data_IF_510678159474
#
_entry.id   IF_510678159474
#
_cell.length_a   1.000
_cell.length_b   1.000
_cell.length_c   1.000
_cell.angle_alpha   90.00
_cell.angle_beta   90.00
_cell.angle_gamma   90.00
#
_symmetry.space_group_name_H-M   'P 1'
#
loop_
_entity.id
_entity.type
_entity.pdbx_description
1 polymer ?
#
# COMPACT_ATOMS: atom_id res chain seq x y z
N UNK A 1 -28.47 3.88 -34.02
CA UNK A 1 -28.24 3.82 -32.99
C UNK A 1 -29.36 4.49 -32.34
N UNK A 2 -29.97 3.93 -30.94
CA UNK A 2 -30.87 4.84 -30.48
C UNK A 2 -30.57 6.08 -29.42
N UNK A 3 -31.82 7.24 -29.63
CA UNK A 3 -30.79 8.49 -28.60
C UNK A 3 -30.77 7.77 -27.33
N UNK A 4 -31.01 6.57 -26.66
CA UNK A 4 -31.31 6.48 -25.44
C UNK A 4 -29.91 5.40 -25.56
N UNK A 5 -29.27 5.14 -26.50
CA UNK A 5 -28.14 4.18 -26.21
C UNK A 5 -27.14 5.75 -25.99
N UNK A 6 -27.12 6.75 -26.69
CA UNK A 6 -26.01 7.76 -27.02
C UNK A 6 -26.15 8.25 -25.65
N UNK A 7 -27.59 8.38 -24.98
CA UNK A 7 -27.21 8.73 -23.47
C UNK A 7 -27.03 7.83 -22.44
N UNK A 8 -27.02 6.65 -22.27
CA UNK A 8 -26.41 6.18 -22.13
C UNK A 8 -24.75 6.08 -22.02
N UNK A 9 -24.37 5.54 -23.06
CA UNK A 9 -22.73 6.23 -23.15
C UNK A 9 -22.45 7.52 -22.52
N UNK A 10 -23.20 8.45 -22.65
CA UNK A 10 -22.30 9.79 -22.44
C UNK A 10 -22.38 9.81 -21.15
N UNK A 11 -23.13 8.42 -20.15
CA UNK A 11 -23.40 8.78 -18.77
C UNK A 11 -22.10 7.88 -18.25
N UNK A 12 -21.93 6.64 -19.03
CA UNK A 12 -20.81 5.71 -19.01
C UNK A 12 -19.23 6.41 -19.24
N UNK A 13 -19.34 7.32 -20.51
CA UNK A 13 -17.99 7.77 -20.03
C UNK A 13 -17.57 8.84 -19.02
N UNK A 14 -19.05 9.58 -18.48
CA UNK A 14 -18.38 10.88 -17.82
C UNK A 14 -18.15 10.52 -16.71
N UNK A 15 -18.75 8.29 -15.96
CA UNK A 15 -18.57 7.88 -14.85
C UNK A 15 -17.15 7.24 -14.94
N UNK A 16 -16.79 6.71 -16.20
CA UNK A 16 -15.07 6.53 -16.28
C UNK A 16 -14.03 7.35 -16.30
N UNK A 17 -15.11 9.00 -16.74
CA UNK A 17 -13.57 9.53 -16.61
C UNK A 17 -13.67 10.15 -15.02
N UNK A 18 -15.01 10.09 -14.30
CA UNK A 18 -15.02 10.81 -12.99
C UNK A 18 -14.22 9.84 -12.37
N UNK A 19 -13.72 8.35 -12.59
CA UNK A 19 -13.32 7.37 -11.95
C UNK A 19 -11.98 7.43 -12.09
N UNK A 20 -11.41 7.46 -13.43
CA UNK A 20 -10.02 8.14 -13.18
C UNK A 20 -9.53 9.64 -13.16
N UNK A 21 -10.31 10.45 -12.72
CA UNK A 21 -9.75 11.67 -11.83
C UNK A 21 -10.02 11.25 -10.75
N UNK A 22 -10.79 10.71 -9.57
CA UNK A 22 -10.25 10.23 -8.21
C UNK A 22 -9.49 9.44 -8.47
N UNK A 23 -8.70 8.40 -9.41
CA UNK A 23 -7.36 7.69 -8.92
C UNK A 23 -6.28 8.18 -9.17
N UNK A 24 -6.47 9.44 -10.48
CA UNK A 24 -5.30 10.17 -10.44
C UNK A 24 -5.45 11.16 -8.93
N UNK A 25 -5.78 12.26 -8.75
CA UNK A 25 -6.37 12.63 -7.17
C UNK A 25 -5.54 11.66 -6.13
N UNK A 26 -6.40 10.62 -5.79
CA UNK A 26 -5.81 9.56 -5.10
C UNK A 26 -4.00 8.87 -4.76
N UNK A 27 -3.76 8.49 -6.10
CA UNK A 27 -2.24 8.55 -6.25
C UNK A 27 -1.50 9.71 -6.05
N UNK A 28 -2.08 11.06 -6.25
CA UNK A 28 -1.14 12.30 -6.43
C UNK A 28 -0.68 12.52 -4.72
N UNK A 29 -2.69 12.36 -4.05
CA UNK A 29 -2.14 12.38 -2.52
C UNK A 29 -1.35 11.34 -1.95
N UNK A 30 -1.31 10.11 -2.06
CA UNK A 30 -0.55 8.78 -1.93
C UNK A 30 1.10 9.40 -2.15
N UNK A 31 1.51 10.15 -3.26
CA UNK A 31 2.64 10.26 -3.61
C UNK A 31 3.68 11.48 -2.77
N UNK A 32 2.37 12.96 -2.69
CA UNK A 32 2.70 13.59 -1.41
C UNK A 32 2.60 12.92 -0.09
N UNK A 33 1.90 12.04 0.44
CA UNK A 33 2.24 11.46 1.82
C UNK A 33 3.65 10.64 2.14
N UNK A 34 4.21 10.37 0.60
CA UNK A 34 5.41 9.24 1.00
C UNK A 34 4.62 8.07 1.28
N UNK A 35 4.06 7.65 1.79
CA UNK A 35 2.95 6.32 1.89
C UNK A 35 3.86 5.30 0.64
N UNK A 36 3.76 6.05 -0.71
CA UNK A 36 4.09 5.20 -2.07
C UNK A 36 5.58 5.05 -2.13
N UNK A 37 6.79 5.28 -0.96
CA UNK A 37 7.95 4.62 -0.74
C UNK A 37 7.91 4.14 1.03
N UNK A 38 7.18 3.53 1.34
CA UNK A 38 7.25 3.13 2.65
C UNK A 38 6.43 1.69 2.36
N UNK A 39 6.16 1.48 1.51
CA UNK A 39 5.85 -0.26 0.86
C UNK A 39 6.80 -0.30 0.51
N UNK A 40 8.09 -1.52 1.20
CA UNK A 40 9.17 -2.07 0.74
C UNK A 40 8.83 -3.76 0.51
N UNK A 41 7.69 -4.07 0.73
CA UNK A 41 7.18 -5.37 0.45
C UNK A 41 5.22 -5.27 0.46
N UNK A 42 5.19 -5.83 -1.26
CA UNK A 42 3.54 -5.90 -1.49
C UNK A 42 3.95 -7.34 -1.10
N UNK A 43 2.99 -7.25 0.03
CA UNK A 43 2.68 -8.74 0.50
C UNK A 43 1.10 -8.46 0.80
N UNK A 44 0.44 -8.95 0.11
CA UNK A 44 -1.16 -8.89 0.57
C UNK A 44 -1.73 -10.23 0.92
N UNK A 45 -0.94 -10.68 1.20
CA UNK A 45 -1.88 -12.43 1.69
C UNK A 45 -0.99 -12.34 3.08
N UNK A 46 1.01 -11.63 3.30
CA UNK A 46 1.55 -11.93 4.50
C UNK A 46 1.55 -10.63 5.35
N UNK A 47 1.40 -9.52 4.85
CA UNK A 47 1.76 -8.31 5.24
C UNK A 47 0.35 -7.98 6.36
N UNK A 48 -0.76 -9.09 6.69
CA UNK A 48 -1.75 -8.46 8.00
C UNK A 48 -1.40 -9.61 8.49
N UNK A 49 -0.69 -10.80 8.39
CA UNK A 49 -0.82 -11.84 9.33
C UNK A 49 0.44 -11.40 10.42
N UNK A 50 0.00 -10.97 11.41
CA UNK A 50 1.68 -11.38 12.12
C UNK A 50 2.48 -12.68 11.72
N UNK A 51 3.82 -12.90 11.71
CA UNK A 51 4.55 -14.35 12.16
C UNK A 51 4.05 -14.58 13.50
N UNK A 52 3.70 -16.08 12.89
CA UNK A 52 3.40 -17.06 14.28
C UNK A 52 4.43 -17.64 14.47
N UNK A 53 4.86 -16.85 15.77
CA UNK A 53 5.99 -17.99 16.34
C UNK A 53 7.69 -17.21 16.67
N UNK A 54 8.57 -17.17 17.39
CA UNK A 54 9.64 -16.59 17.94
C UNK A 54 10.53 -16.56 16.55
N UNK A 55 10.93 -17.47 16.22
CA UNK A 55 11.39 -18.16 15.06
C UNK A 55 11.00 -17.20 13.63
N UNK A 56 9.94 -17.57 13.36
CA UNK A 56 9.08 -16.31 12.38
C UNK A 56 9.74 -14.94 12.29
N UNK A 57 9.19 -14.20 13.65
CA UNK A 57 9.31 -12.80 13.65
C UNK A 57 11.24 -12.66 13.71
N UNK A 58 11.78 -13.40 13.95
CA UNK A 58 13.45 -13.00 13.89
C UNK A 58 13.79 -13.44 12.19
N UNK A 59 13.40 -14.28 11.70
CA UNK A 59 13.47 -14.42 9.89
C UNK A 59 12.95 -13.53 9.43
N UNK A 60 11.50 -12.60 9.86
CA UNK A 60 10.83 -11.16 8.77
C UNK A 60 11.94 -10.10 9.78
N UNK A 61 11.87 -10.44 11.07
CA UNK A 61 13.02 -9.02 10.98
C UNK A 61 14.01 -9.01 10.25
N UNK A 62 15.00 -10.06 10.36
CA UNK A 62 15.93 -10.00 9.85
C UNK A 62 16.11 -9.50 7.87
N UNK A 63 14.73 -10.08 7.43
CA UNK A 63 14.64 -9.42 6.32
C UNK A 63 13.94 -7.91 6.17
N UNK A 64 13.27 -7.22 7.36
CA UNK A 64 12.95 -5.79 7.68
C UNK A 64 14.75 -4.91 7.65
N UNK A 65 15.28 -5.32 8.35
CA UNK A 65 16.62 -4.83 8.29
C UNK A 65 17.61 -4.93 7.13
N UNK A 66 17.53 -5.67 6.08
CA UNK A 66 17.86 -4.98 5.14
C UNK A 66 17.04 -4.58 3.95
N UNK A 67 15.81 -3.66 4.29
CA UNK A 67 14.95 -2.59 3.89
C UNK A 67 16.02 -1.57 3.78
N UNK A 68 16.10 -0.44 2.93
CA UNK A 68 15.94 0.71 3.17
C UNK A 68 15.27 1.81 3.60
N UNK A 69 14.32 1.09 4.70
CA UNK A 69 13.14 1.82 5.62
C UNK A 69 14.10 1.33 7.15
N UNK A 70 14.32 0.64 7.42
CA UNK A 70 15.45 0.05 8.29
C UNK A 70 16.75 0.94 8.36
N UNK A 71 17.33 0.78 7.47
CA UNK A 71 18.50 1.60 6.89
C UNK A 71 18.27 2.77 7.01
N UNK A 72 17.54 3.96 6.46
CA UNK A 72 17.58 5.31 6.63
C UNK A 72 16.52 5.68 7.19
N UNK A 73 15.56 4.92 8.36
CA UNK A 73 14.90 5.47 9.72
C UNK A 73 14.45 5.05 10.41
N UNK A 74 14.74 3.95 10.55
CA UNK A 74 14.68 2.88 11.81
C UNK A 74 15.85 2.06 12.09
N UNK A 75 16.90 2.58 12.01
CA UNK A 75 18.51 2.03 12.05
C UNK A 75 18.63 1.57 13.67
N UNK A 76 17.24 2.26 14.37
CA UNK A 76 17.53 2.11 15.94
C UNK A 76 16.58 0.84 16.41
N UNK A 77 15.45 0.30 15.47
CA UNK A 77 14.50 -0.41 15.26
C UNK A 77 14.84 -1.84 16.29
N UNK A 78 14.40 -2.05 16.94
CA UNK A 78 14.48 -3.63 17.94
C UNK A 78 13.73 -4.45 17.87
N UNK A 79 13.74 -6.16 17.59
CA UNK A 79 12.20 -6.97 17.62
C UNK A 79 11.39 -6.58 18.05
N UNK A 80 11.22 -6.32 19.63
CA UNK A 80 10.51 -5.78 20.12
C UNK A 80 9.43 -4.56 19.67
N UNK A 81 10.05 -3.11 19.02
CA UNK A 81 9.67 -2.47 18.33
C UNK A 81 8.69 -2.68 16.97
N UNK A 82 9.62 -3.85 16.31
CA UNK A 82 9.35 -4.21 14.73
C UNK A 82 7.79 -4.94 14.86
N UNK A 83 7.49 -5.44 16.31
CA UNK A 83 6.34 -6.27 16.86
C UNK A 83 5.46 -5.10 17.31
N UNK A 84 5.37 -4.19 17.78
CA UNK A 84 4.50 -2.97 18.13
C UNK A 84 3.72 -2.63 16.37
N UNK A 85 4.94 -2.68 15.27
CA UNK A 85 3.96 -2.16 14.00
C UNK A 85 3.08 -2.97 13.24
N UNK A 86 2.76 -4.65 13.95
CA UNK A 86 1.70 -4.79 13.69
C UNK A 86 0.57 -5.29 14.65
N UNK A 87 0.54 -4.25 15.88
CA UNK A 87 -0.60 -4.38 17.08
C UNK A 87 -1.18 -3.13 16.89
#
# INVERSE_FOLDING_TARGET
MSENDNKLLTKWLILTCGIIMILVVFGGYVRLTRAGLSIVEWNPISGVLPPIGESAWQAEFAKYQQSPEFQKVNQTMTLDGYKQIFY
#
